data_IF_311722090830
#
_entry.id   IF_311722090830
#
_cell.length_a   1.000
_cell.length_b   1.000
_cell.length_c   1.000
_cell.angle_alpha   90.00
_cell.angle_beta   90.00
_cell.angle_gamma   90.00
#
_symmetry.space_group_name_H-M   'P 1'
#
loop_
_entity.id
_entity.type
_entity.pdbx_description
1 polymer ?
#
# COMPACT_ATOMS: atom_id res chain seq x y z
N UNK A 1 -2.30 -7.01 -6.54
CA UNK A 1 -0.32 -6.88 -6.72
C UNK A 1 -0.04 -6.44 -5.56
N UNK A 2 -0.71 -5.21 -5.19
CA UNK A 2 -0.74 -4.23 -3.28
C UNK A 2 -0.61 -5.15 -2.57
N UNK A 3 -1.84 -5.96 -2.28
CA UNK A 3 -1.57 -6.84 -1.02
C UNK A 3 -0.25 -7.53 -0.97
N UNK A 4 0.12 -8.43 -1.89
CA UNK A 4 0.99 -9.31 -2.11
C UNK A 4 2.49 -8.33 -1.59
N UNK A 5 2.57 -7.08 -2.12
CA UNK A 5 3.69 -6.45 -1.96
C UNK A 5 3.50 -6.02 -0.51
N UNK A 6 2.40 -5.48 0.17
CA UNK A 6 2.44 -4.71 1.51
C UNK A 6 3.00 -6.58 2.36
N UNK A 7 2.57 -7.38 2.05
CA UNK A 7 2.58 -8.70 2.91
C UNK A 7 4.28 -8.88 3.08
N UNK A 8 4.89 -9.17 1.53
CA UNK A 8 6.36 -9.23 1.40
C UNK A 8 7.23 -8.11 2.09
N UNK A 9 7.44 -7.26 2.14
CA UNK A 9 7.60 -5.93 2.65
C UNK A 9 7.44 -6.52 4.44
N UNK A 10 6.08 -6.33 4.82
CA UNK A 10 5.96 -6.27 6.25
C UNK A 10 6.96 -7.86 6.82
N UNK A 11 6.73 -8.77 6.41
CA UNK A 11 7.25 -9.49 6.75
C UNK A 11 8.50 -10.05 6.74
N UNK A 12 9.34 -9.32 6.26
CA UNK A 12 10.85 -9.22 5.60
C UNK A 12 11.67 -7.37 6.30
N UNK A 13 11.81 -8.15 7.61
CA UNK A 13 12.20 -6.84 8.66
C UNK A 13 13.78 -6.50 8.55
N UNK A 14 14.90 -7.43 7.08
CA UNK A 14 15.67 -7.52 7.42
C UNK A 14 16.18 -6.92 6.27
N UNK A 15 15.21 -6.38 5.29
CA UNK A 15 16.16 -6.40 4.00
C UNK A 15 14.88 -5.54 2.97
N UNK A 16 13.44 -6.04 3.14
CA UNK A 16 12.53 -5.08 2.66
C UNK A 16 11.91 -3.96 3.48
N UNK A 17 11.87 -4.35 4.48
CA UNK A 17 11.14 -3.37 5.46
C UNK A 17 12.49 -2.04 5.76
N UNK A 18 13.91 -2.41 6.01
CA UNK A 18 14.71 -1.21 5.65
C UNK A 18 14.67 -0.69 4.62
N UNK A 19 14.31 -1.33 3.06
CA UNK A 19 14.42 -0.68 1.90
C UNK A 19 13.24 0.01 1.48
N UNK A 20 12.11 -0.31 2.61
CA UNK A 20 11.03 0.63 2.27
C UNK A 20 10.80 1.98 3.19
N UNK A 21 11.72 2.01 4.37
CA UNK A 21 11.97 3.20 4.75
C UNK A 21 12.91 3.92 4.30
N UNK A 22 14.21 3.43 3.87
CA UNK A 22 14.91 4.17 3.14
C UNK A 22 14.22 4.65 1.75
N UNK A 23 13.48 4.15 0.94
CA UNK A 23 12.57 4.69 -0.45
C UNK A 23 11.55 6.07 0.29
N UNK A 24 10.77 6.00 1.52
CA UNK A 24 10.08 6.97 1.97
C UNK A 24 10.64 8.31 1.79
N UNK A 25 12.01 8.35 2.76
CA UNK A 25 13.10 9.28 3.07
C UNK A 25 13.48 9.95 1.59
N UNK A 26 13.61 8.93 0.47
CA UNK A 26 14.55 9.34 -0.82
C UNK A 26 13.34 10.15 -1.75
N UNK A 27 12.03 9.85 -1.08
CA UNK A 27 10.40 10.48 -1.61
C UNK A 27 10.23 11.51 -0.64
N UNK A 28 11.15 12.08 0.55
CA UNK A 28 10.38 12.90 1.16
C UNK A 28 8.90 12.55 2.07
N UNK A 29 8.65 11.67 1.45
CA UNK A 29 7.23 10.93 2.69
C UNK A 29 7.86 10.75 4.07
N UNK A 30 7.12 10.73 5.08
CA UNK A 30 7.37 10.50 6.16
C UNK A 30 7.13 9.00 6.28
N UNK A 31 8.01 8.46 7.14
CA UNK A 31 8.22 6.79 7.14
C UNK A 31 7.11 6.22 8.31
N UNK A 32 5.85 5.70 7.18
CA UNK A 32 4.82 4.51 7.89
C UNK A 32 4.80 3.50 7.76
N UNK A 33 4.59 2.56 8.39
CA UNK A 33 4.15 1.34 8.09
C UNK A 33 3.27 0.90 7.33
N UNK A 34 3.23 0.26 6.02
CA UNK A 34 2.10 -0.30 5.49
C UNK A 34 0.93 -0.58 6.55
N UNK A 35 0.02 -0.21 6.16
CA UNK A 35 -0.83 -1.41 6.69
C UNK A 35 -1.35 -2.57 6.22
N UNK A 36 -1.59 -3.55 7.07
CA UNK A 36 -1.81 -4.82 6.80
C UNK A 36 -3.23 -4.66 6.45
N UNK A 37 -3.66 -5.91 5.77
CA UNK A 37 -5.02 -6.32 4.88
C UNK A 37 -5.17 -7.39 5.68
N UNK A 38 -6.29 -7.35 6.67
CA UNK A 38 -7.02 -8.45 7.67
C UNK A 38 -8.14 -8.95 7.42
N UNK A 39 -8.29 -9.76 6.75
CA UNK A 39 -9.56 -10.62 6.33
C UNK A 39 -10.64 -10.62 7.58
N UNK A 40 -10.14 -10.57 8.58
CA UNK A 40 -11.52 -10.29 9.88
C UNK A 40 -12.00 -8.54 10.29
N UNK A 41 -11.09 -8.09 9.52
CA UNK A 41 -11.62 -6.41 9.49
C UNK A 41 -11.99 -5.80 8.11
N UNK A 42 -13.41 -5.37 8.04
CA UNK A 42 -13.92 -5.20 6.72
C UNK A 42 -13.38 -3.61 6.19
N UNK A 43 -12.56 -2.89 6.93
CA UNK A 43 -12.34 -1.91 6.32
C UNK A 43 -11.05 -1.96 6.16
N UNK A 44 -10.23 -2.78 6.36
CA UNK A 44 -8.51 -3.13 6.20
C UNK A 44 -7.91 -3.15 4.68
N UNK A 45 -8.65 -3.46 4.19
CA UNK A 45 -8.42 -3.36 2.38
C UNK A 45 -8.52 -2.47 1.75
N UNK A 46 -9.70 -1.24 2.19
CA UNK A 46 -9.69 0.07 2.33
C UNK A 46 -8.28 1.30 2.55
N UNK A 47 -8.06 0.82 4.03
CA UNK A 47 -6.81 1.51 4.48
C UNK A 47 -5.70 1.35 4.35
N UNK A 48 -5.56 -0.01 3.26
CA UNK A 48 -4.36 -0.54 2.98
C UNK A 48 -4.20 0.35 1.07
N UNK A 49 -5.28 0.00 0.66
CA UNK A 49 -5.19 0.60 -0.83
C UNK A 49 -5.33 2.06 -0.61
N UNK A 50 -6.02 2.82 0.36
CA UNK A 50 -5.79 4.21 0.30
C UNK A 50 -3.97 4.68 1.08
N UNK A 51 -4.01 3.78 1.77
CA UNK A 51 -2.19 3.87 1.90
C UNK A 51 -1.19 3.90 1.38
N UNK A 52 -1.85 2.71 0.10
CA UNK A 52 -0.59 2.69 -1.22
C UNK A 52 -1.14 4.07 -2.18
N UNK A 53 -1.96 4.36 -2.31
CA UNK A 53 -2.59 5.38 -3.09
C UNK A 53 -1.61 6.53 -2.77
N UNK A 54 -1.55 6.97 -1.26
CA UNK A 54 -0.45 8.09 -0.65
C UNK A 54 0.33 7.79 -0.47
N UNK A 55 1.19 6.86 -0.88
CA UNK A 55 2.44 6.33 -1.43
C UNK A 55 2.81 5.63 -2.38
N UNK A 56 2.43 6.26 -3.44
CA UNK A 56 2.53 6.10 -4.76
C UNK A 56 4.26 6.22 -5.13
N UNK A 57 4.69 7.65 -5.30
CA UNK A 57 6.21 7.23 -5.31
C UNK A 57 6.99 6.54 -4.61
N UNK A 58 6.99 6.13 -2.82
CA UNK A 58 7.88 5.22 -2.98
C UNK A 58 7.55 3.46 -3.09
N UNK A 59 5.97 3.66 -3.71
CA UNK A 59 5.67 2.00 -3.97
C UNK A 59 6.59 1.92 -5.75
N UNK A 60 6.44 2.92 -6.00
CA UNK A 60 7.17 2.55 -7.70
C UNK A 60 8.70 2.60 -7.34
N UNK A 61 8.95 3.83 -6.36
CA UNK A 61 10.57 3.67 -6.24
C UNK A 61 10.92 2.10 -5.62
N UNK A 62 10.38 1.21 -4.26
CA UNK A 62 10.96 0.23 -4.17
C UNK A 62 10.77 -1.36 -5.58
N UNK A 63 9.57 -0.69 -5.90
CA UNK A 63 9.61 -1.73 -6.74
C UNK A 63 10.27 -1.97 -8.10
N UNK A 64 10.97 -0.44 -8.67
CA UNK A 64 11.76 -0.45 -9.27
C UNK A 64 13.28 -1.00 -9.17
N UNK A 65 13.61 -0.86 -8.09
CA UNK A 65 14.45 -1.84 -7.36
C UNK A 65 14.68 -3.00 -7.64
N UNK A 66 15.65 -3.45 -8.28
CA UNK A 66 16.10 -4.67 -9.48
C UNK A 66 16.78 -5.78 -8.58
N UNK A 67 16.96 -5.57 -7.67
CA UNK A 67 18.23 -6.05 -6.74
C UNK A 67 16.84 -6.46 -5.10
N UNK A 68 15.77 -5.93 -5.05
CA UNK A 68 15.31 -6.61 -4.11
C UNK A 68 13.95 -7.79 -4.94
N UNK A 69 13.81 -7.74 -6.35
CA UNK A 69 12.88 -8.95 -6.70
C UNK A 69 11.66 -8.67 -6.16
N UNK A 70 11.23 -7.28 -6.49
CA UNK A 70 10.05 -6.80 -6.24
C UNK A 70 9.22 -6.25 -7.57
N UNK A 71 9.47 -6.12 -8.81
CA UNK A 71 9.49 -5.93 -10.32
C UNK A 71 8.20 -6.29 -10.43
N UNK A 72 8.11 -7.80 -9.97
CA UNK A 72 6.48 -8.68 -10.24
C UNK A 72 5.18 -7.52 -9.79
N UNK A 73 5.88 -6.71 -8.91
CA UNK A 73 4.96 -5.93 -7.95
C UNK A 73 4.81 -4.70 -8.47
N UNK A 74 5.28 -4.41 -9.46
CA UNK A 74 5.33 -2.86 -9.87
C UNK A 74 3.90 -2.74 -10.83
N UNK A 75 3.17 -1.50 -10.47
CA UNK A 75 2.17 -1.38 -10.99
C UNK A 75 2.16 -0.57 -12.30
N UNK A 76 1.27 -0.48 -13.18
CA UNK A 76 1.40 0.35 -14.66
C UNK A 76 0.45 1.14 -14.14
N UNK A 77 0.45 2.38 -15.31
CA UNK A 77 -0.52 2.94 -15.11
C UNK A 77 -2.26 3.15 -14.95
N UNK A 78 -2.46 2.24 -15.46
CA UNK A 78 -4.01 1.68 -15.69
C UNK A 78 -4.34 1.05 -14.06
N UNK A 79 -3.43 -0.04 -13.67
CA UNK A 79 -3.53 -0.67 -12.02
C UNK A 79 -3.73 0.21 -11.26
N UNK A 80 -2.42 1.49 -11.39
CA UNK A 80 -3.28 2.65 -10.70
C UNK A 80 -4.36 3.92 -10.61
N UNK A 81 -5.10 3.37 -11.84
CA UNK A 81 -6.15 4.07 -12.18
C UNK A 81 -7.16 3.27 -11.46
N UNK A 82 -7.01 1.49 -11.70
CA UNK A 82 -8.24 0.88 -10.88
C UNK A 82 -7.90 0.87 -9.96
N UNK A 83 -6.80 1.04 -8.93
CA UNK A 83 -6.52 0.82 -7.78
C UNK A 83 -7.13 2.35 -7.21
N UNK A 84 -7.12 2.87 -7.98
CA UNK A 84 -8.09 4.48 -7.22
C UNK A 84 -9.28 4.24 -7.57
N UNK A 85 -10.10 3.91 -8.64
CA UNK A 85 -11.55 3.52 -8.73
C UNK A 85 -12.21 2.44 -7.51
N UNK A 86 -11.00 1.36 -7.48
CA UNK A 86 -12.02 0.31 -6.23
C UNK A 86 -11.64 1.70 -5.02
N UNK A 87 -10.52 2.17 -4.73
CA UNK A 87 -10.52 2.67 -3.20
C UNK A 87 -11.94 3.58 -3.38
N UNK A 88 -12.62 4.60 -4.21
CA UNK A 88 -13.35 5.15 -4.26
C UNK A 88 -14.88 4.86 -4.28
N UNK A 89 -15.06 3.25 -4.56
CA UNK A 89 -16.01 2.30 -4.32
C UNK A 89 -15.79 2.07 -2.66
N UNK A 90 -14.75 1.78 -2.27
CA UNK A 90 -15.11 0.93 -1.06
C UNK A 90 -15.09 2.09 0.07
N UNK A 91 -14.48 3.78 -0.40
CA UNK A 91 -14.83 4.89 0.80
C UNK A 91 -16.32 4.67 1.19
N UNK A 92 -16.73 4.55 -0.12
CA UNK A 92 -18.50 4.62 0.13
C UNK A 92 -19.19 4.16 1.61
N UNK A 93 -18.20 3.02 1.22
CA UNK A 93 -18.93 1.51 2.58
C UNK A 93 -18.16 1.91 3.91
N UNK A 94 -17.04 2.63 4.33
CA UNK A 94 -16.13 3.15 5.14
C UNK A 94 -16.79 3.92 5.91
N UNK A 95 -17.24 5.11 5.13
CA UNK A 95 -17.56 6.47 5.57
C UNK A 95 -19.26 6.22 6.12
N UNK A 96 -19.56 5.47 5.76
CA UNK A 96 -20.90 4.78 6.15
C UNK A 96 -20.94 3.47 7.66
N UNK A 97 -19.71 2.61 7.46
CA UNK A 97 -19.93 2.04 9.22
C UNK A 97 -19.13 2.98 10.00
N UNK A 98 -18.03 4.11 9.75
CA UNK A 98 -17.69 4.85 10.79
C UNK A 98 -19.26 5.84 11.32
N UNK A 99 -19.81 6.11 10.79
CA UNK A 99 -21.12 6.87 10.80
C UNK A 99 -22.13 6.07 11.65
N UNK A 100 -21.86 4.68 11.68
CA UNK A 100 -22.94 3.82 12.30
C UNK A 100 -22.29 3.46 13.81
N UNK A 101 -21.04 3.55 14.07
CA UNK A 101 -20.48 3.24 15.33
C UNK A 101 -20.04 4.35 16.20
N UNK A 102 -20.41 5.74 15.65
CA UNK A 102 -20.77 7.21 16.65
C UNK A 102 -21.81 7.25 16.72
#
# INVERSE_FOLDING_TARGET
KTRKLAFKIIHSTTILLPAWHATCKETGKKVKQIPRDVSTHWNSTFDMIDFILEYREPVDAITDKRRLGLATYALDEHEWVVLGQLCNVLKVSHDTAQYNVD
#
